data_IF_718798927788
#
_entry.id   IF_718798927788
#
_cell.length_a   1.000
_cell.length_b   1.000
_cell.length_c   1.000
_cell.angle_alpha   90.00
_cell.angle_beta   90.00
_cell.angle_gamma   90.00
#
_symmetry.space_group_name_H-M   'P 1'
#
loop_
_entity.id
_entity.type
_entity.pdbx_description
1 polymer ?
#
# COMPACT_ATOMS: atom_id res chain seq x y z
N UNK A 1 41.03 35.66 -10.84
CA UNK A 1 41.28 33.72 -10.59
C UNK A 1 40.17 33.30 -9.42
N UNK A 2 38.94 32.60 -9.77
CA UNK A 2 38.28 32.28 -9.22
C UNK A 2 39.33 30.63 -7.94
N UNK A 3 38.57 30.65 -6.46
CA UNK A 3 38.92 29.87 -6.15
C UNK A 3 38.00 29.21 -5.64
N UNK A 4 38.23 27.99 -5.44
CA UNK A 4 37.06 27.19 -5.00
C UNK A 4 36.96 27.15 -3.43
N UNK A 5 35.83 27.13 -2.90
CA UNK A 5 35.46 27.36 -1.30
C UNK A 5 34.53 26.42 -1.25
N UNK A 6 35.01 25.76 0.23
CA UNK A 6 33.57 24.68 0.96
C UNK A 6 32.57 25.26 0.93
N UNK A 7 31.69 25.35 0.54
CA UNK A 7 30.13 25.83 1.14
C UNK A 7 29.03 25.11 1.33
N UNK A 8 28.74 23.58 0.67
CA UNK A 8 27.92 22.67 0.65
C UNK A 8 27.34 22.44 2.10
N UNK A 9 28.09 21.51 2.81
CA UNK A 9 28.03 20.98 4.03
C UNK A 9 27.24 22.29 5.26
N UNK A 10 27.49 23.59 5.08
CA UNK A 10 26.78 24.70 5.80
C UNK A 10 25.58 25.20 5.44
N UNK A 11 25.88 25.19 3.92
CA UNK A 11 24.33 24.96 3.41
C UNK A 11 23.20 24.01 3.58
N UNK A 12 23.55 22.67 3.63
CA UNK A 12 22.82 21.47 4.14
C UNK A 12 22.25 21.30 5.27
N UNK A 13 23.35 22.19 6.66
CA UNK A 13 23.07 22.24 7.91
C UNK A 13 21.64 23.24 8.04
N UNK A 14 22.47 24.38 7.47
CA UNK A 14 21.45 25.38 7.40
C UNK A 14 19.58 25.51 7.31
N UNK A 15 19.57 24.45 5.74
CA UNK A 15 19.08 24.10 5.01
C UNK A 15 17.87 22.89 5.89
N UNK A 16 18.77 21.87 6.61
CA UNK A 16 17.95 21.60 7.56
C UNK A 16 17.11 22.02 8.91
N UNK A 17 17.66 22.73 9.75
CA UNK A 17 17.27 24.22 10.58
C UNK A 17 16.04 24.81 10.04
N UNK A 18 16.37 25.33 8.73
CA UNK A 18 15.20 26.02 8.11
C UNK A 18 14.26 25.19 7.97
N UNK A 19 14.19 23.96 7.62
CA UNK A 19 13.19 22.94 7.66
C UNK A 19 12.41 22.16 8.85
N UNK A 20 13.11 22.27 9.90
CA UNK A 20 13.17 21.58 11.41
C UNK A 20 11.94 22.66 11.59
N UNK A 21 12.70 24.54 11.91
CA UNK A 21 12.18 25.46 12.06
C UNK A 21 10.52 25.18 11.58
N UNK A 22 10.12 25.57 10.19
CA UNK A 22 8.79 25.45 9.40
C UNK A 22 8.49 24.17 10.26
N UNK A 23 8.47 22.80 10.46
CA UNK A 23 7.82 21.59 11.05
C UNK A 23 7.43 22.15 12.32
N UNK A 24 8.10 22.72 12.67
CA UNK A 24 7.83 23.53 14.30
C UNK A 24 6.60 24.46 14.04
N UNK A 25 6.69 25.42 12.94
CA UNK A 25 5.58 26.14 12.95
C UNK A 25 5.91 27.23 14.16
N UNK A 26 4.57 28.25 14.51
CA UNK A 26 4.73 29.41 15.41
C UNK A 26 4.42 28.68 16.53
N UNK A 27 5.30 29.21 18.00
CA UNK A 27 5.55 28.10 18.85
C UNK A 27 4.56 29.01 20.04
N UNK A 28 3.40 29.81 19.21
CA UNK A 28 1.78 30.11 20.44
C UNK A 28 0.99 28.90 20.34
N UNK A 29 1.01 27.78 18.93
CA UNK A 29 0.36 26.91 18.85
C UNK A 29 1.26 25.66 19.39
N UNK A 30 0.71 24.64 20.16
CA UNK A 30 1.25 23.61 20.87
C UNK A 30 1.67 22.57 19.92
N UNK A 31 2.91 22.53 20.45
CA UNK A 31 3.35 21.19 19.22
C UNK A 31 3.00 19.70 19.63
N UNK A 32 2.88 19.56 18.48
CA UNK A 32 1.72 18.35 17.94
C UNK A 32 3.02 17.38 18.30
N UNK A 33 1.80 15.94 18.79
CA UNK A 33 2.63 14.94 19.36
C UNK A 33 2.58 13.78 18.97
N UNK A 34 4.23 12.82 18.98
CA UNK A 34 3.32 11.33 18.22
C UNK A 34 2.43 10.91 18.70
N UNK A 35 2.04 10.73 19.47
CA UNK A 35 0.61 10.28 20.77
C UNK A 35 -0.50 10.55 19.68
N UNK A 36 -0.54 12.04 19.69
CA UNK A 36 -1.61 12.64 18.83
C UNK A 36 -1.71 12.43 17.31
N UNK A 37 -0.73 12.23 16.62
CA UNK A 37 -1.46 11.60 15.13
C UNK A 37 -1.54 10.38 15.31
N UNK A 38 -0.74 9.18 16.26
CA UNK A 38 -1.12 8.13 16.48
C UNK A 38 -2.75 7.67 16.76
N UNK A 39 -3.22 8.34 17.47
CA UNK A 39 -4.52 8.06 17.74
C UNK A 39 -5.46 8.90 17.64
N UNK A 40 -5.08 10.49 16.91
CA UNK A 40 -6.17 11.30 15.84
C UNK A 40 -5.63 10.79 14.38
N UNK A 41 -5.12 10.82 14.05
CA UNK A 41 -4.96 10.71 12.39
C UNK A 41 -4.62 8.88 12.07
N UNK A 42 -5.20 8.63 12.66
CA UNK A 42 -5.15 6.89 12.74
C UNK A 42 -4.93 6.26 11.15
N UNK A 43 -5.75 6.75 10.33
CA UNK A 43 -5.71 6.25 8.68
C UNK A 43 -4.58 6.66 8.15
N UNK A 44 -3.34 7.42 8.53
CA UNK A 44 -2.61 8.48 7.71
C UNK A 44 -1.57 7.10 8.21
N UNK A 45 -1.25 6.96 10.02
CA UNK A 45 -0.86 5.92 10.59
C UNK A 45 -0.65 4.44 9.98
N UNK A 46 -1.92 3.71 9.65
CA UNK A 46 -2.58 2.78 8.81
C UNK A 46 -1.48 2.43 7.34
N UNK A 47 -1.42 3.37 6.57
CA UNK A 47 -0.94 4.25 5.19
C UNK A 47 0.58 3.80 5.70
N UNK A 48 1.05 4.49 6.66
CA UNK A 48 2.46 4.68 6.79
C UNK A 48 2.85 3.43 6.94
N UNK A 49 2.57 2.65 8.26
CA UNK A 49 2.84 1.20 8.35
C UNK A 49 3.20 0.03 7.19
N UNK A 50 1.41 0.25 6.61
CA UNK A 50 1.67 -0.89 5.30
C UNK A 50 2.87 -0.54 4.00
N UNK A 51 2.48 0.79 3.98
CA UNK A 51 3.26 1.25 3.02
C UNK A 51 5.16 1.26 3.30
N UNK A 52 5.21 1.52 4.57
CA UNK A 52 6.76 1.56 5.13
C UNK A 52 6.77 0.26 5.78
N UNK A 53 6.45 -1.18 6.01
CA UNK A 53 6.32 -2.24 5.85
C UNK A 53 6.91 -2.87 7.63
N UNK A 54 6.50 -1.68 8.63
CA UNK A 54 6.66 -1.88 9.82
C UNK A 54 5.18 -1.78 10.90
N UNK A 55 4.68 -2.92 11.01
CA UNK A 55 3.50 -2.62 11.99
C UNK A 55 4.17 -2.29 13.57
N UNK A 56 3.92 -0.85 13.34
CA UNK A 56 4.02 0.14 14.79
C UNK A 56 3.50 1.55 14.74
N UNK A 57 2.12 1.28 15.31
CA UNK A 57 1.85 2.91 15.57
C UNK A 57 2.66 4.05 15.71
N UNK A 58 3.01 3.97 16.83
CA UNK A 58 4.15 4.57 17.53
C UNK A 58 5.29 5.54 16.95
N UNK A 59 6.21 4.27 16.18
CA UNK A 59 7.09 4.46 14.91
C UNK A 59 5.96 5.43 13.35
N UNK A 60 5.15 4.77 12.90
CA UNK A 60 4.78 5.45 12.03
C UNK A 60 4.51 6.99 12.03
N UNK A 61 3.52 6.81 13.06
CA UNK A 61 3.20 8.46 13.58
C UNK A 61 4.36 9.40 14.16
N UNK A 62 5.47 8.50 14.58
CA UNK A 62 6.93 9.65 14.70
C UNK A 62 7.39 10.07 12.82
N UNK A 63 7.26 8.94 12.10
CA UNK A 63 7.66 9.17 10.85
C UNK A 63 7.05 10.57 10.42
N UNK A 64 5.64 10.75 10.38
CA UNK A 64 4.76 11.41 9.95
C UNK A 64 4.89 13.11 10.33
N UNK A 65 5.15 13.13 12.04
CA UNK A 65 5.68 14.11 12.03
C UNK A 65 6.72 14.62 12.45
N UNK A 66 8.25 13.89 11.73
CA UNK A 66 9.04 14.13 11.42
C UNK A 66 9.49 15.05 10.15
N UNK A 67 8.24 13.85 9.19
CA UNK A 67 8.02 14.50 7.86
C UNK A 67 6.99 15.75 7.67
N UNK A 68 6.60 16.45 8.63
CA UNK A 68 5.53 17.30 8.45
C UNK A 68 4.54 16.95 8.10
N UNK A 69 3.78 15.63 8.06
CA UNK A 69 2.89 15.19 7.58
C UNK A 69 2.98 14.80 6.32
N UNK A 70 4.30 15.05 5.40
CA UNK A 70 4.23 13.74 3.47
C UNK A 70 4.49 12.38 4.36
N UNK A 71 3.69 11.79 4.09
CA UNK A 71 3.40 10.26 4.07
C UNK A 71 4.34 9.51 3.33
N UNK A 72 4.68 10.31 1.91
CA UNK A 72 5.69 9.75 1.25
C UNK A 72 7.18 9.69 1.70
N UNK A 73 7.20 10.64 2.57
CA UNK A 73 8.44 10.89 2.87
C UNK A 73 8.26 10.00 4.27
N UNK A 74 7.28 10.23 5.25
CA UNK A 74 7.36 8.77 6.21
C UNK A 74 7.53 7.69 6.08
N UNK A 75 6.95 7.29 5.17
CA UNK A 75 7.03 5.50 4.51
C UNK A 75 7.99 5.28 4.14
N UNK A 76 9.42 6.62 3.61
CA UNK A 76 10.59 5.84 3.09
C UNK A 76 11.68 6.26 4.73
N UNK A 77 11.09 6.85 5.76
CA UNK A 77 11.80 7.17 6.95
C UNK A 77 11.47 5.71 7.49
N UNK A 78 10.57 5.22 7.59
CA UNK A 78 10.10 3.80 8.49
C UNK A 78 10.97 2.87 7.84
N UNK A 79 10.31 2.85 6.27
CA UNK A 79 11.14 1.47 5.62
C UNK A 79 12.99 2.18 5.72
N UNK A 80 13.40 3.07 5.99
CA UNK A 80 14.86 3.25 6.30
C UNK A 80 15.12 2.52 7.48
N UNK A 81 14.62 3.32 8.19
CA UNK A 81 14.79 2.59 9.73
C UNK A 81 14.43 1.02 9.42
N UNK A 82 13.59 0.17 8.94
CA UNK A 82 13.72 -1.06 8.81
C UNK A 82 15.19 -1.75 8.76
N UNK A 83 15.74 -1.28 8.28
CA UNK A 83 16.92 -2.05 7.73
C UNK A 83 18.09 -1.94 8.53
N UNK A 84 17.61 -1.23 9.65
CA UNK A 84 18.61 -1.12 11.12
C UNK A 84 18.54 -2.03 12.21
N UNK A 85 16.99 -3.13 11.95
CA UNK A 85 16.54 -3.83 12.91
C UNK A 85 17.30 -5.44 12.38
N UNK A 86 17.33 -5.97 13.44
CA UNK A 86 17.23 -7.73 12.93
C UNK A 86 16.23 -7.85 12.83
N UNK A 87 15.86 -9.27 11.78
CA UNK A 87 15.35 -10.05 11.71
C UNK A 87 15.32 -10.52 12.94
N UNK A 88 14.71 -11.09 13.91
CA UNK A 88 14.51 -11.86 15.06
C UNK A 88 13.61 -13.16 15.00
N UNK A 89 12.59 -12.85 14.42
CA UNK A 89 11.71 -14.56 14.51
C UNK A 89 10.72 -14.06 13.03
N UNK A 90 10.11 -15.41 12.60
CA UNK A 90 8.73 -15.28 11.59
C UNK A 90 8.02 -15.54 11.85
N UNK A 91 6.54 -14.98 12.14
CA UNK A 91 5.46 -15.90 12.37
C UNK A 91 5.09 -17.06 11.51
N UNK A 92 4.28 -17.36 12.58
CA UNK A 92 3.18 -18.23 11.90
C UNK A 92 2.50 -17.81 10.88
N UNK A 93 1.56 -18.70 9.74
CA UNK A 93 0.72 -17.84 9.04
C UNK A 93 -0.37 -17.26 10.20
N UNK A 94 -0.71 -16.40 9.34
CA UNK A 94 -1.64 -15.91 10.14
C UNK A 94 -2.86 -16.04 10.03
N UNK A 95 -3.65 -16.65 10.85
CA UNK A 95 -5.26 -17.30 11.00
C UNK A 95 -6.37 -16.08 11.14
N UNK A 96 -6.73 -15.50 9.90
CA UNK A 96 -7.70 -14.19 9.87
C UNK A 96 -8.93 -14.99 9.75
N UNK A 97 -9.13 -16.26 10.04
CA UNK A 97 -10.80 -17.13 10.39
C UNK A 97 -10.56 -16.66 11.50
N UNK A 98 -9.75 -16.40 12.58
CA UNK A 98 -10.19 -16.15 14.15
C UNK A 98 -9.69 -14.63 14.29
N UNK A 99 -9.69 -13.70 13.18
CA UNK A 99 -10.07 -12.41 13.56
C UNK A 99 -11.22 -11.40 14.45
N UNK A 100 -10.64 -10.94 15.45
CA UNK A 100 -11.79 -10.35 16.17
C UNK A 100 -12.12 -9.10 15.97
N UNK A 101 -13.52 -8.98 14.93
CA UNK A 101 -13.78 -8.71 13.89
C UNK A 101 -14.69 -6.69 14.51
N UNK A 102 -14.15 -5.70 14.34
CA UNK A 102 -14.37 -4.42 14.07
C UNK A 102 -15.51 -4.24 12.81
N UNK A 103 -15.55 -4.90 12.17
CA UNK A 103 -16.04 -4.81 10.41
C UNK A 103 -16.03 -5.63 9.67
N UNK A 104 -17.21 -6.20 9.15
CA UNK A 104 -17.01 -7.00 8.17
C UNK A 104 -18.14 -6.93 7.04
N UNK A 105 -18.06 -6.68 6.01
CA UNK A 105 -18.50 -6.60 4.67
C UNK A 105 -18.88 -7.27 3.69
N UNK A 106 -20.26 -7.70 3.06
CA UNK A 106 -20.07 -8.40 1.55
C UNK A 106 -20.98 -7.62 1.28
N UNK A 107 -20.51 -7.35 -0.34
CA UNK A 107 -21.39 -7.05 -1.36
C UNK A 107 -22.27 -8.12 -2.18
N UNK A 108 -21.73 -9.31 -2.36
CA UNK A 108 -22.39 -10.35 -2.75
C UNK A 108 -23.76 -10.98 -2.31
N UNK A 109 -23.95 -10.94 -1.07
CA UNK A 109 -25.13 -11.57 -0.04
C UNK A 109 -25.56 -10.23 0.65
N UNK A 110 -27.31 -9.90 0.71
CA UNK A 110 -28.10 -9.25 1.71
C UNK A 110 -27.95 -9.43 2.84
N UNK A 111 -27.44 -10.71 3.30
CA UNK A 111 -27.34 -11.07 4.66
C UNK A 111 -26.39 -11.92 4.62
N UNK A 112 -25.58 -12.40 5.99
CA UNK A 112 -24.57 -13.41 6.10
C UNK A 112 -24.82 -14.52 7.33
N UNK A 113 -23.83 -15.58 7.03
CA UNK A 113 -23.77 -15.74 8.68
C UNK A 113 -22.84 -14.96 9.75
N UNK A 114 -23.00 -14.32 10.52
CA UNK A 114 -22.72 -13.33 11.28
C UNK A 114 -22.96 -11.85 11.10
N UNK A 115 -24.23 -11.80 9.86
CA UNK A 115 -24.69 -10.44 10.10
C UNK A 115 -23.54 -9.51 8.90
N UNK A 116 -24.10 -8.35 8.64
CA UNK A 116 -23.12 -7.07 8.16
C UNK A 116 -22.75 -6.21 9.31
N UNK A 117 -21.86 -5.90 9.70
CA UNK A 117 -20.75 -5.26 10.69
C UNK A 117 -20.53 -4.05 10.09
N UNK A 118 -20.90 -3.08 10.21
CA UNK A 118 -20.31 -1.58 9.31
C UNK A 118 -19.24 -1.33 10.19
N UNK A 119 -19.08 -1.29 11.55
CA UNK A 119 -17.82 -1.20 12.10
C UNK A 119 -17.92 0.69 12.28
N UNK A 120 -16.74 1.38 12.52
CA UNK A 120 -16.22 2.22 11.99
C UNK A 120 -15.89 2.65 10.54
N UNK A 121 -16.62 3.27 10.14
CA UNK A 121 -16.50 3.49 8.56
C UNK A 121 -16.95 5.41 8.38
N UNK A 122 -16.30 6.19 7.20
CA UNK A 122 -16.79 6.91 6.91
C UNK A 122 -17.87 6.60 5.74
N UNK A 123 -18.02 5.54 4.82
CA UNK A 123 -18.77 5.23 4.04
C UNK A 123 -20.68 5.86 5.12
N UNK A 124 -21.56 6.53 3.73
CA UNK A 124 -22.26 6.88 4.14
C UNK A 124 -22.76 8.00 4.69
N UNK A 125 -21.61 8.66 5.04
CA UNK A 125 -21.25 10.05 5.39
C UNK A 125 -21.97 10.86 4.38
N UNK A 126 -22.45 12.31 5.03
CA UNK A 126 -21.93 13.37 3.75
C UNK A 126 -20.52 14.11 3.82
N UNK A 127 -20.52 14.57 2.83
CA UNK A 127 -18.87 14.84 3.06
C UNK A 127 -18.93 16.75 2.55
N UNK A 128 -19.45 17.06 3.84
CA UNK A 128 -19.80 18.08 4.39
C UNK A 128 -18.29 18.62 5.88
N UNK A 129 -17.73 19.68 5.27
CA UNK A 129 -16.70 20.09 6.34
C UNK A 129 -17.56 20.64 7.43
N UNK A 130 -17.15 19.51 8.69
CA UNK A 130 -17.67 19.78 9.76
C UNK A 130 -17.09 20.76 10.88
N UNK A 131 -16.91 22.21 10.68
CA UNK A 131 -16.72 23.34 10.84
C UNK A 131 -16.79 23.84 13.13
N UNK A 132 -17.57 22.36 13.24
CA UNK A 132 -18.13 21.91 14.95
C UNK A 132 -16.17 21.81 15.34
N UNK A 133 -15.20 21.21 14.57
CA UNK A 133 -14.15 20.24 14.78
C UNK A 133 -12.83 21.67 14.71
N UNK A 134 -13.14 22.91 14.66
CA UNK A 134 -12.09 23.94 14.78
C UNK A 134 -12.32 24.35 16.21
N UNK A 135 -13.08 24.23 17.10
CA UNK A 135 -13.10 24.25 18.30
C UNK A 135 -12.55 22.59 19.09
N UNK A 136 -12.32 22.97 20.12
CA UNK A 136 -12.38 22.02 21.35
C UNK A 136 -13.86 21.47 21.49
N UNK A 137 -14.20 20.17 21.18
CA UNK A 137 -15.55 19.50 21.91
C UNK A 137 -15.40 17.93 22.41
N UNK A 138 -16.53 17.83 22.86
CA UNK A 138 -17.06 16.24 23.43
C UNK A 138 -16.96 15.30 22.02
N UNK A 139 -16.63 14.36 22.32
CA UNK A 139 -16.62 13.08 21.25
C UNK A 139 -18.05 12.26 21.76
N UNK A 140 -19.15 11.93 21.06
CA UNK A 140 -20.01 11.16 21.97
C UNK A 140 -19.57 9.80 22.09
N UNK A 141 -20.45 9.20 22.93
CA UNK A 141 -19.76 7.99 23.23
C UNK A 141 -20.64 6.49 22.19
N UNK A 142 -19.58 5.77 21.77
CA UNK A 142 -19.79 5.22 21.27
C UNK A 142 -20.69 4.18 21.27
N UNK A 143 -21.66 3.63 20.17
CA UNK A 143 -23.14 3.14 20.61
C UNK A 143 -22.28 1.82 20.90
N UNK A 144 -23.48 1.04 21.49
CA UNK A 144 -22.56 -0.71 22.24
C UNK A 144 -23.74 -1.24 21.64
N UNK A 145 -23.57 -2.62 21.02
CA UNK A 145 -24.46 -3.47 20.80
C UNK A 145 -24.66 -4.58 22.10
N UNK A 146 -26.38 -4.28 22.08
CA UNK A 146 -26.59 -5.58 22.97
C UNK A 146 -26.13 -6.73 22.89
N UNK A 147 -25.78 -7.49 21.74
CA UNK A 147 -25.42 -8.92 21.52
C UNK A 147 -23.96 -8.64 21.02
N UNK A 148 -22.92 -9.41 21.65
CA UNK A 148 -21.58 -9.20 20.88
C UNK A 148 -21.55 -10.20 19.74
N UNK A 149 -20.31 -10.03 18.85
CA UNK A 149 -20.67 -11.07 17.44
C UNK A 149 -20.30 -11.79 17.90
N UNK A 150 -20.65 -12.64 16.83
CA UNK A 150 -19.93 -14.47 17.05
C UNK A 150 -18.43 -14.62 17.13
N UNK A 151 -17.82 -15.68 17.58
CA UNK A 151 -16.40 -15.41 17.72
C UNK A 151 -15.90 -15.76 16.54
N UNK A 152 -16.39 -16.58 15.79
CA UNK A 152 -16.10 -17.03 14.37
C UNK A 152 -16.72 -16.91 13.73
N UNK A 153 -16.29 -16.06 12.66
CA UNK A 153 -18.15 -15.79 11.34
C UNK A 153 -17.43 -16.47 9.89
N UNK A 154 -17.07 -17.65 9.13
CA UNK A 154 -16.91 -18.11 8.05
C UNK A 154 -16.19 -17.20 7.11
N UNK A 155 -15.99 -17.11 6.21
CA UNK A 155 -15.25 -16.20 5.20
C UNK A 155 -16.36 -16.38 3.94
N UNK A 156 -16.99 -16.00 3.06
CA UNK A 156 -17.50 -15.89 2.34
C UNK A 156 -17.28 -16.24 1.37
N UNK A 157 -15.61 -17.01 0.84
CA UNK A 157 -15.28 -17.48 0.30
C UNK A 157 -15.22 -18.88 0.71
N UNK A 158 -15.99 -19.39 1.88
CA UNK A 158 -16.17 -20.80 2.13
C UNK A 158 -17.24 -21.46 1.74
N UNK A 159 -18.16 -20.06 1.98
CA UNK A 159 -19.76 -20.57 1.02
C UNK A 159 -19.23 -20.65 0.17
N UNK A 160 -18.82 -20.11 -1.01
CA UNK A 160 -18.60 -20.22 -2.29
C UNK A 160 -18.26 -21.50 -2.54
N UNK A 161 -17.27 -21.93 -2.25
CA UNK A 161 -16.52 -23.08 -1.65
C UNK A 161 -17.60 -24.49 -1.68
N UNK A 162 -17.96 -24.08 -0.66
CA UNK A 162 -18.91 -25.04 -0.36
C UNK A 162 -20.19 -26.05 -1.48
N UNK A 163 -20.07 -24.43 -1.99
CA UNK A 163 -21.23 -24.74 -3.21
C UNK A 163 -20.74 -24.81 -4.54
N UNK A 164 -18.88 -25.08 -4.62
CA UNK A 164 -18.66 -25.06 -5.74
C UNK A 164 -18.49 -24.27 -6.50
N UNK A 165 -18.78 -22.81 -5.95
CA UNK A 165 -18.84 -22.20 -6.97
C UNK A 165 -17.85 -21.17 -7.29
N UNK A 166 -16.98 -21.39 -6.24
CA UNK A 166 -15.18 -21.08 -5.96
C UNK A 166 -14.33 -22.45 -5.83
N UNK A 167 -13.12 -21.78 -6.20
CA UNK A 167 -12.02 -22.66 -5.63
C UNK A 167 -11.71 -22.41 -4.17
N UNK A 168 -11.42 -23.09 -3.74
CA UNK A 168 -10.10 -22.72 -2.45
C UNK A 168 -8.88 -23.01 -2.98
N UNK A 169 -8.34 -22.00 -1.69
CA UNK A 169 -6.94 -21.82 -2.03
C UNK A 169 -6.27 -22.69 -1.33
N UNK A 170 -5.26 -23.36 -1.39
CA UNK A 170 -4.81 -24.36 -1.21
C UNK A 170 -2.84 -24.51 -0.87
N UNK A 171 -2.84 -24.75 0.77
CA UNK A 171 -1.69 -24.57 0.59
C UNK A 171 -0.25 -25.44 -0.42
N UNK A 172 0.14 -25.40 -0.74
CA UNK A 172 1.18 -26.50 -1.50
C UNK A 172 2.31 -26.64 -0.62
N UNK A 173 2.67 -26.07 0.41
CA UNK A 173 3.80 -26.06 0.98
C UNK A 173 5.23 -25.66 0.66
N UNK A 174 4.55 -24.73 -0.44
CA UNK A 174 5.67 -23.98 -0.62
C UNK A 174 6.52 -22.80 -0.31
N UNK A 175 7.82 -22.61 -0.35
CA UNK A 175 8.33 -21.59 0.54
C UNK A 175 8.22 -19.86 0.13
N UNK A 176 7.34 -18.86 0.39
CA UNK A 176 7.13 -17.81 -0.31
C UNK A 176 8.52 -16.74 -0.57
N UNK A 177 8.41 -16.61 -1.99
CA UNK A 177 9.49 -15.83 -2.23
C UNK A 177 9.45 -14.38 -0.95
N UNK A 178 11.20 -14.14 -1.26
CA UNK A 178 11.08 -12.32 -0.32
C UNK A 178 12.17 -11.47 -1.25
N UNK A 179 10.82 -10.60 -1.67
CA UNK A 179 12.08 -9.31 -2.14
C UNK A 179 12.45 -8.38 -1.30
N UNK A 180 12.49 -8.57 0.00
CA UNK A 180 13.09 -7.66 0.74
C UNK A 180 14.91 -8.62 1.28
N UNK A 181 15.10 -9.65 0.65
CA UNK A 181 16.12 -10.34 0.12
C UNK A 181 16.69 -10.63 -1.10
N UNK A 182 16.18 -10.85 -1.81
CA UNK A 182 16.36 -11.18 -3.56
C UNK A 182 15.55 -10.35 -4.33
N UNK A 183 16.53 -9.36 -5.27
CA UNK A 183 15.65 -8.20 -6.01
C UNK A 183 14.67 -9.09 -6.97
N UNK A 184 13.16 -8.68 -7.66
CA UNK A 184 12.45 -9.36 -8.29
C UNK A 184 12.81 -9.40 -9.84
N UNK A 185 12.52 -10.40 -9.95
CA UNK A 185 12.80 -10.83 -11.70
C UNK A 185 11.45 -11.32 -12.31
N UNK A 186 10.96 -11.09 -13.37
CA UNK A 186 9.93 -11.56 -13.74
C UNK A 186 9.96 -12.17 -14.78
N UNK A 187 8.87 -13.21 -15.00
CA UNK A 187 8.00 -13.51 -14.00
C UNK A 187 8.09 -13.51 -12.44
N UNK A 188 7.28 -12.86 -11.38
CA UNK A 188 7.40 -13.19 -9.88
C UNK A 188 6.38 -14.41 -9.88
N UNK A 189 6.44 -15.09 -8.67
CA UNK A 189 5.58 -16.03 -8.05
C UNK A 189 4.52 -15.13 -7.59
N UNK A 190 2.71 -15.62 -7.12
CA UNK A 190 1.76 -14.64 -6.55
C UNK A 190 2.46 -14.38 -5.50
N UNK A 191 3.25 -14.71 -4.72
CA UNK A 191 3.70 -14.83 -2.92
C UNK A 191 4.44 -13.30 -2.96
N UNK A 192 5.49 -13.64 -4.32
CA UNK A 192 6.11 -12.33 -4.67
C UNK A 192 5.37 -10.52 -5.23
N UNK A 193 4.73 -10.85 -6.03
CA UNK A 193 3.58 -10.31 -6.34
C UNK A 193 2.75 -9.42 -5.08
N UNK A 194 2.12 -10.23 -4.09
CA UNK A 194 1.32 -9.97 -3.07
C UNK A 194 2.09 -8.78 -2.10
N UNK A 195 3.44 -9.79 -1.74
CA UNK A 195 4.54 -8.97 -1.11
C UNK A 195 4.65 -7.37 -1.49
N UNK A 196 4.85 -7.35 -3.06
CA UNK A 196 5.30 -6.42 -3.80
C UNK A 196 3.97 -5.19 -3.89
N UNK A 197 2.69 -5.66 -3.65
CA UNK A 197 1.46 -4.83 -4.30
C UNK A 197 1.08 -4.50 -2.36
N UNK A 198 1.35 -5.32 -1.42
CA UNK A 198 1.07 -4.84 -0.38
C UNK A 198 2.27 -3.54 -0.21
N UNK A 199 3.00 -3.65 -0.26
CA UNK A 199 4.34 -2.17 -0.26
C UNK A 199 3.62 -1.32 -1.33
N UNK A 200 3.68 -1.53 -2.36
CA UNK A 200 3.14 -0.36 -3.43
C UNK A 200 2.09 1.04 -3.09
N UNK A 201 2.44 1.57 -3.78
CA UNK A 201 1.58 3.19 -3.88
C UNK A 201 0.40 3.12 -3.89
N UNK A 202 -0.98 3.48 -2.72
CA UNK A 202 -1.81 3.54 -2.70
C UNK A 202 -2.47 4.08 -3.74
N UNK A 203 -2.76 5.53 -4.52
CA UNK A 203 -2.69 6.40 -5.29
C UNK A 203 -2.63 5.52 -6.61
N UNK A 204 -1.50 4.75 -7.13
CA UNK A 204 -0.76 4.25 -7.85
C UNK A 204 -2.08 2.65 -8.25
N UNK A 205 -2.11 2.03 -7.08
CA UNK A 205 -2.48 0.56 -7.69
C UNK A 205 -4.07 0.92 -7.23
N UNK A 206 -4.84 1.91 -7.17
CA UNK A 206 -5.84 2.49 -6.95
C UNK A 206 -6.04 2.95 -8.34
N UNK A 207 -5.35 4.13 -9.11
CA UNK A 207 -5.52 4.13 -9.96
C UNK A 207 -5.59 2.94 -11.42
N UNK A 208 -4.92 1.56 -11.81
CA UNK A 208 -4.74 0.71 -12.29
C UNK A 208 -5.87 0.29 -11.66
N UNK A 209 -6.11 -0.27 -10.63
CA UNK A 209 -7.52 -1.06 -10.45
C UNK A 209 -8.75 -0.53 -10.86
N UNK A 210 -8.86 1.07 -10.97
CA UNK A 210 -9.96 1.51 -11.52
C UNK A 210 -9.96 1.63 -12.97
N UNK A 211 -8.48 1.52 -13.22
CA UNK A 211 -8.76 1.53 -15.24
C UNK A 211 -9.29 0.41 -15.32
N UNK A 212 -9.19 -1.36 -14.62
CA UNK A 212 -10.44 -2.27 -14.97
C UNK A 212 -11.15 -2.34 -14.53
N UNK A 213 -11.99 -1.54 -13.83
CA UNK A 213 -13.34 -1.46 -13.64
C UNK A 213 -14.12 -0.73 -15.05
N UNK A 214 -12.91 0.09 -15.86
CA UNK A 214 -13.59 1.12 -16.95
C UNK A 214 -13.06 0.09 -18.49
N UNK A 215 -12.50 -0.90 -18.14
CA UNK A 215 -12.51 -2.28 -19.19
C UNK A 215 -11.09 -2.74 -19.42
N UNK A 216 -10.07 -1.67 -19.44
CA UNK A 216 -8.53 -2.04 -19.80
C UNK A 216 -8.28 -3.11 -18.51
N UNK A 217 -8.25 -4.08 -19.31
CA UNK A 217 -8.24 -5.66 -18.90
C UNK A 217 -9.30 -5.86 -17.53
N UNK A 218 -10.15 -5.80 -17.82
CA UNK A 218 -11.40 -5.82 -17.21
C UNK A 218 -11.87 -7.61 -16.22
N UNK A 219 -12.11 -7.45 -15.34
CA UNK A 219 -11.56 -8.89 -14.16
C UNK A 219 -13.49 -9.22 -14.05
N UNK A 220 -14.50 -8.19 -13.85
CA UNK A 220 -15.67 -8.27 -13.32
C UNK A 220 -15.53 -8.37 -11.44
N UNK A 221 -15.34 -7.31 -10.64
CA UNK A 221 -14.90 -7.34 -9.56
C UNK A 221 -16.51 -7.56 -8.83
N UNK A 222 -16.22 -8.04 -7.46
CA UNK A 222 -17.40 -7.71 -6.47
C UNK A 222 -16.77 -8.05 -5.14
N UNK A 223 -16.53 -7.15 -4.22
CA UNK A 223 -16.77 -7.34 -3.23
C UNK A 223 -17.26 -8.46 -2.19
N UNK A 224 -16.58 -9.87 -2.11
CA UNK A 224 -17.03 -10.89 -1.53
C UNK A 224 -17.01 -10.80 0.05
N UNK A 225 -16.00 -10.27 0.66
CA UNK A 225 -15.81 -9.99 1.65
C UNK A 225 -14.90 -8.85 1.83
N UNK A 226 -14.98 -7.96 2.79
CA UNK A 226 -13.90 -7.05 3.66
C UNK A 226 -14.28 -7.08 5.08
N UNK A 227 -12.91 -7.63 5.77
CA UNK A 227 -13.11 -7.80 7.54
C UNK A 227 -12.00 -6.98 7.73
N UNK A 228 -12.07 -6.62 9.10
CA UNK A 228 -11.32 -5.71 9.68
C UNK A 228 -11.32 -5.95 11.23
N UNK A 229 -10.03 -6.27 11.76
CA UNK A 229 -10.04 -6.36 13.26
C UNK A 229 -8.93 -7.05 13.27
N UNK A 230 -8.78 -7.09 15.07
CA UNK A 230 -7.07 -7.86 15.40
C UNK A 230 -7.27 -9.74 15.14
N UNK A 231 -5.98 -9.93 14.74
CA UNK A 231 -5.35 -11.22 14.52
C UNK A 231 -4.51 -11.68 15.46
N UNK A 232 -4.51 -12.62 16.37
CA UNK A 232 -2.79 -12.68 17.02
C UNK A 232 -1.85 -13.44 16.00
N UNK A 233 -0.63 -12.74 16.46
CA UNK A 233 0.67 -13.19 15.99
C UNK A 233 1.21 -14.38 17.02
N UNK A 234 1.75 -15.76 16.18
CA UNK A 234 2.27 -16.42 16.64
C UNK A 234 3.97 -16.49 16.34
N UNK A 235 4.53 -16.89 17.33
CA UNK A 235 6.43 -17.74 16.34
C UNK A 235 6.49 -18.79 17.39
N UNK A 236 7.35 -19.67 16.91
CA UNK A 236 8.07 -20.53 17.01
C UNK A 236 9.38 -20.49 17.15
N UNK A 237 9.57 -20.08 19.04
CA UNK A 237 11.33 -19.94 18.99
C UNK A 237 11.86 -21.11 18.94
N UNK A 238 12.94 -21.13 18.77
CA UNK A 238 14.32 -22.52 18.60
C UNK A 238 14.53 -23.27 20.30
N UNK A 239 14.57 -21.65 21.18
CA UNK A 239 14.43 -22.38 22.41
C UNK A 239 13.54 -22.81 23.44
N UNK A 240 12.08 -23.36 22.86
CA UNK A 240 11.25 -23.30 23.17
C UNK A 240 10.40 -24.28 22.65
N UNK A 241 10.41 -24.55 21.28
CA UNK A 241 10.41 -25.69 20.13
C UNK A 241 8.74 -25.91 19.97
N UNK A 242 7.73 -24.72 19.94
CA UNK A 242 6.04 -24.66 20.40
C UNK A 242 5.62 -22.96 20.28
N UNK A 243 4.56 -22.99 20.03
CA UNK A 243 4.23 -21.65 19.29
C UNK A 243 3.81 -20.57 20.75
N UNK A 244 4.29 -19.60 20.77
CA UNK A 244 3.59 -18.96 21.68
C UNK A 244 3.31 -17.49 21.10
N UNK A 245 2.28 -16.93 21.81
CA UNK A 245 1.05 -15.31 21.19
C UNK A 245 1.98 -14.70 21.89
N UNK A 246 2.44 -13.23 20.53
CA UNK A 246 3.40 -12.21 21.07
C UNK A 246 2.44 -11.28 20.95
N UNK A 247 1.26 -11.34 20.57
CA UNK A 247 0.24 -10.35 20.67
C UNK A 247 -0.42 -10.40 19.35
N UNK A 248 -1.08 -8.97 19.14
CA UNK A 248 -2.06 -8.81 18.49
C UNK A 248 -1.68 -7.75 17.58
N UNK A 249 -2.21 -8.03 15.57
CA UNK A 249 -2.17 -6.43 15.09
C UNK A 249 -3.10 -6.51 14.17
N UNK A 250 -3.92 -5.18 14.17
CA UNK A 250 -5.03 -4.80 13.42
C UNK A 250 -4.76 -4.79 12.06
N UNK A 251 -5.78 -6.00 11.44
CA UNK A 251 -5.59 -6.12 9.46
C UNK A 251 -6.75 -5.65 8.91
N UNK A 252 -6.93 -5.31 7.84
CA UNK A 252 -7.74 -5.37 7.42
C UNK A 252 -7.89 -6.32 5.81
N UNK A 253 -8.22 -6.78 6.06
CA UNK A 253 -8.28 -8.53 4.47
C UNK A 253 -9.64 -7.68 3.38
N UNK A 254 -9.26 -8.17 2.37
CA UNK A 254 -10.30 -8.06 1.40
C UNK A 254 -10.25 -9.30 0.27
N UNK A 255 -11.20 -9.92 0.04
CA UNK A 255 -11.20 -10.93 -0.86
C UNK A 255 -12.34 -10.14 -1.88
N UNK A 256 -11.49 -10.37 -3.26
CA UNK A 256 -12.28 -9.55 -4.32
C UNK A 256 -13.54 -11.31 -5.18
N UNK A 257 -14.73 -11.41 -5.51
CA UNK A 257 -14.83 -11.88 -6.51
C UNK A 257 -14.69 -11.91 -8.20
N UNK A 258 -14.65 -12.08 -8.74
CA UNK A 258 -13.90 -12.17 -10.30
C UNK A 258 -14.60 -12.94 -11.13
N UNK A 259 -14.82 -12.69 -12.53
CA UNK A 259 -15.19 -13.48 -13.35
C UNK A 259 -15.22 -14.71 -13.07
N UNK A 260 -15.97 -15.68 -13.92
CA UNK A 260 -15.68 -16.94 -13.75
C UNK A 260 -15.35 -17.62 -15.14
N UNK A 261 -14.27 -18.91 -14.54
CA UNK A 261 -13.66 -19.32 -16.03
C UNK A 261 -14.56 -21.10 -16.02
N UNK A 262 -14.44 -21.62 -17.42
CA UNK A 262 -14.75 -22.60 -17.57
C UNK A 262 -13.81 -23.48 -17.90
N UNK A 263 -12.66 -24.17 -17.26
CA UNK A 263 -11.84 -24.97 -17.67
C UNK A 263 -12.63 -26.59 -18.16
N UNK A 264 -11.48 -27.54 -19.05
CA UNK A 264 -11.93 -28.82 -19.15
C UNK A 264 -11.80 -29.70 -18.16
N UNK A 265 -10.83 -29.28 -16.92
CA UNK A 265 -11.06 -30.69 -15.98
C UNK A 265 -11.77 -30.59 -14.86
N UNK A 266 -12.67 -29.44 -15.06
CA UNK A 266 -13.50 -29.05 -14.09
C UNK A 266 -14.80 -27.89 -13.85
N UNK A 267 -15.74 -28.06 -13.15
CA UNK A 267 -16.92 -27.43 -13.32
C UNK A 267 -16.09 -25.58 -13.32
N UNK A 268 -17.19 -24.81 -13.87
CA UNK A 268 -16.95 -23.27 -13.98
C UNK A 268 -17.10 -23.39 -12.60
N UNK A 269 -16.10 -21.99 -12.60
CA UNK A 269 -16.06 -21.15 -11.11
C UNK A 269 -15.69 -19.47 -10.93
N UNK A 270 -16.17 -18.80 -10.52
CA UNK A 270 -15.47 -17.58 -9.91
C UNK A 270 -13.95 -17.59 -9.71
N UNK A 271 -13.25 -16.61 -10.21
CA UNK A 271 -11.79 -16.56 -9.88
C UNK A 271 -11.79 -15.63 -8.94
N UNK A 272 -10.63 -15.40 -7.92
CA UNK A 272 -10.89 -14.53 -6.91
C UNK A 272 -9.23 -13.50 -7.27
N UNK A 273 -9.54 -12.25 -6.01
CA UNK A 273 -8.23 -11.53 -6.37
C UNK A 273 -8.50 -11.46 -4.90
N UNK A 274 -6.99 -11.02 -3.63
CA UNK A 274 -6.75 -11.30 -2.53
C UNK A 274 -6.02 -9.53 -2.21
N UNK A 275 -6.51 -8.90 -0.86
CA UNK A 275 -5.76 -8.14 -0.92
C UNK A 275 -5.41 -8.35 1.10
N UNK A 276 -4.19 -7.74 1.31
CA UNK A 276 -4.06 -7.84 3.27
C UNK A 276 -3.04 -6.18 3.46
N UNK A 277 -3.86 -5.31 4.56
CA UNK A 277 -3.39 -4.10 4.17
C UNK A 277 -3.33 -4.18 6.51
N UNK A 278 -2.28 -3.42 7.22
CA UNK A 278 -2.50 -2.97 8.13
C UNK A 278 -3.59 -2.08 8.63
N UNK A 279 -3.91 -1.70 9.84
CA UNK A 279 -4.87 -0.99 10.27
C UNK A 279 -6.29 -1.27 9.71
N UNK A 280 -6.81 0.17 9.13
CA UNK A 280 -8.12 0.49 8.73
C UNK A 280 -8.35 0.59 7.21
N UNK A 281 -7.06 0.54 6.33
CA UNK A 281 -6.99 1.08 5.24
C UNK A 281 -7.38 0.48 4.01
N UNK A 282 -8.73 0.52 4.12
CA UNK A 282 -9.82 -0.63 3.23
C UNK A 282 -9.37 -0.70 1.53
N UNK A 283 -9.29 0.91 1.46
CA UNK A 283 -9.08 1.06 -0.02
C UNK A 283 -7.75 0.50 -0.85
N UNK A 284 -6.58 0.35 0.02
CA UNK A 284 -5.47 -0.44 -0.26
C UNK A 284 -5.66 -1.50 -0.91
N UNK A 285 -6.17 -2.35 0.58
CA UNK A 285 -6.75 -3.47 0.31
C UNK A 285 -7.77 -4.23 -0.88
N UNK A 286 -8.48 -3.26 -1.01
CA UNK A 286 -9.26 -3.41 -2.60
C UNK A 286 -8.42 -3.27 -3.39
N UNK A 287 -7.64 -1.98 -3.49
CA UNK A 287 -7.09 -2.07 -4.55
C UNK A 287 -5.81 -3.21 -5.13
N UNK A 288 -4.84 -3.97 -4.10
CA UNK A 288 -4.25 -5.11 -3.35
C UNK A 288 -5.10 -6.25 -5.06
N UNK A 289 -6.28 -6.03 -4.23
CA UNK A 289 -7.06 -7.39 -4.46
C UNK A 289 -7.32 -7.25 -5.59
N UNK A 290 -7.65 -6.25 -6.54
CA UNK A 290 -7.99 -5.88 -7.94
C UNK A 290 -6.74 -5.61 -9.22
N UNK A 291 -5.50 -5.71 -8.50
CA UNK A 291 -4.52 -5.50 -9.40
C UNK A 291 -3.80 -7.09 -8.76
N UNK A 292 -3.66 -7.70 -8.04
CA UNK A 292 -3.74 -9.47 -7.70
C UNK A 292 -4.47 -10.06 -8.70
N UNK A 293 -5.64 -10.40 -9.28
CA UNK A 293 -6.25 -10.64 -10.25
C UNK A 293 -5.72 -10.10 -11.46
N UNK A 294 -5.46 -9.07 -11.77
CA UNK A 294 -5.02 -8.68 -13.00
C UNK A 294 -4.22 -9.03 -13.06
N UNK A 295 -3.00 -9.05 -12.41
CA UNK A 295 -1.23 -10.09 -12.49
C UNK A 295 -1.65 -11.69 -12.19
N UNK A 296 -2.97 -12.17 -11.99
CA UNK A 296 -3.06 -13.67 -12.56
C UNK A 296 -3.37 -14.19 -14.16
N UNK A 297 -2.95 -13.14 -14.92
CA UNK A 297 -3.15 -13.32 -16.65
C UNK A 297 -2.42 -14.86 -16.66
N UNK A 298 -1.30 -15.04 -16.69
CA UNK A 298 -0.50 -15.84 -16.79
C UNK A 298 -1.22 -17.14 -16.52
N UNK A 299 -1.69 -17.54 -15.20
CA UNK A 299 -2.20 -19.01 -14.74
C UNK A 299 -3.75 -19.03 -15.26
N UNK A 300 -4.03 -17.76 -15.54
CA UNK A 300 -5.67 -17.99 -16.67
C UNK A 300 -5.81 -18.31 -18.14
N UNK A 301 -4.31 -17.84 -18.74
CA UNK A 301 -3.89 -17.76 -19.75
C UNK A 301 -4.78 -16.95 -20.62
N UNK A 302 -4.62 -15.75 -20.15
CA UNK A 302 -5.50 -14.30 -20.59
C UNK A 302 -4.93 -13.34 -21.21
N UNK A 303 -4.84 -12.29 -22.38
CA UNK A 303 -3.99 -11.81 -22.72
C UNK A 303 -4.01 -10.53 -22.16
N UNK A 304 -2.83 -9.84 -22.37
CA UNK A 304 -2.74 -8.44 -21.67
C UNK A 304 -2.92 -7.82 -22.37
N UNK A 305 -4.45 -6.93 -21.58
CA UNK A 305 -5.50 -6.01 -22.86
C UNK A 305 -5.38 -4.04 -21.78
N UNK A 306 -4.78 -4.56 -20.50
CA UNK A 306 -4.20 -2.82 -20.06
C UNK A 306 -3.16 -3.19 -19.50
N UNK A 307 -2.63 -2.13 -18.86
CA UNK A 307 -1.18 -1.78 -18.05
C UNK A 307 -1.59 -2.60 -16.32
N UNK A 308 -3.10 -2.58 -15.87
CA UNK A 308 -2.86 -3.17 -14.99
C UNK A 308 -2.59 -5.10 -14.58
N UNK A 309 -2.49 -5.37 -16.20
CA UNK A 309 -2.26 -6.86 -16.75
C UNK A 309 -0.42 -7.33 -16.74
N UNK A 310 0.03 -5.95 -17.24
CA UNK A 310 1.02 -5.77 -17.59
C UNK A 310 2.29 -5.83 -15.98
N UNK A 311 3.00 -6.82 -15.60
CA UNK A 311 3.53 -7.49 -14.19
C UNK A 311 4.78 -6.44 -14.27
N UNK A 312 5.59 -6.13 -15.07
CA UNK A 312 6.77 -5.47 -14.87
C UNK A 312 6.47 -3.75 -15.13
N UNK A 313 5.39 -3.93 -15.78
CA UNK A 313 5.16 -2.41 -15.72
C UNK A 313 4.21 -2.02 -14.47
N UNK A 314 3.61 -2.84 -13.90
CA UNK A 314 2.74 -2.04 -12.50
C UNK A 314 3.69 -2.60 -11.03
N UNK A 315 4.69 -3.82 -11.70
CA UNK A 315 5.43 -3.62 -10.33
C UNK A 315 6.83 -2.75 -10.04
N UNK A 316 7.77 -2.82 -11.30
CA UNK A 316 8.65 -1.76 -11.30
C UNK A 316 8.20 -0.03 -11.22
N UNK A 317 6.99 0.19 -11.18
CA UNK A 317 6.34 1.25 -10.38
C UNK A 317 5.46 1.64 -9.39
N UNK A 318 5.25 0.35 -8.82
CA UNK A 318 4.67 0.42 -7.61
C UNK A 318 5.08 1.00 -6.28
N UNK A 319 6.43 0.77 -5.99
CA UNK A 319 6.81 1.31 -4.32
C UNK A 319 7.76 2.79 -4.81
N UNK A 320 6.58 3.70 -3.84
CA UNK A 320 7.02 5.07 -3.77
C UNK A 320 8.01 5.35 -3.48
N UNK A 321 8.85 4.48 -2.52
CA UNK A 321 10.64 4.64 -2.23
C UNK A 321 11.38 4.75 -3.52
N UNK A 322 11.09 4.13 -4.49
CA UNK A 322 11.68 3.85 -5.58
C UNK A 322 11.31 4.91 -6.14
N UNK A 323 10.49 5.23 -6.61
CA UNK A 323 9.76 6.13 -7.58
C UNK A 323 9.90 7.79 -7.00
N UNK A 324 9.59 7.94 -5.83
CA UNK A 324 9.68 9.16 -5.33
C UNK A 324 11.34 9.32 -5.27
N UNK A 325 12.08 8.44 -4.60
CA UNK A 325 13.78 8.67 -4.44
C UNK A 325 13.72 9.15 -6.10
N UNK A 326 13.59 8.26 -7.32
CA UNK A 326 14.08 8.78 -8.62
C UNK A 326 13.68 9.51 -9.28
N UNK A 327 12.28 10.21 -8.78
CA UNK A 327 11.91 11.53 -9.55
C UNK A 327 12.84 12.52 -9.08
N UNK A 328 13.05 12.79 -7.66
CA UNK A 328 13.26 13.89 -6.80
C UNK A 328 14.84 13.99 -7.19
N UNK A 329 15.48 12.36 -7.45
CA UNK A 329 16.85 13.24 -7.46
C UNK A 329 17.13 14.01 -8.56
N UNK A 330 16.37 14.46 -9.90
CA UNK A 330 16.28 15.36 -10.77
C UNK A 330 16.69 16.63 -10.22
N UNK A 331 16.49 17.07 -8.43
CA UNK A 331 17.18 18.17 -7.77
C UNK A 331 18.57 17.97 -8.01
N UNK A 332 19.42 17.14 -8.04
CA UNK A 332 20.81 16.85 -7.99
C UNK A 332 21.25 17.43 -9.41
N UNK A 333 22.92 18.18 -8.92
CA UNK A 333 23.49 18.62 -9.77
C UNK A 333 23.76 17.46 -10.90
N UNK A 334 22.69 18.31 -12.60
CA UNK A 334 23.22 16.90 -13.84
C UNK A 334 24.19 18.43 -14.61
N UNK A 335 24.64 19.48 -14.07
CA UNK A 335 25.19 20.38 -15.38
C UNK A 335 26.40 19.93 -15.81
N UNK A 336 26.70 18.42 -15.92
CA UNK A 336 27.72 17.96 -16.68
C UNK A 336 27.16 17.59 -17.93
N UNK A 337 25.73 16.67 -17.60
CA UNK A 337 24.88 15.98 -18.57
C UNK A 337 24.40 16.93 -19.38
N UNK A 338 23.72 17.55 -18.79
CA UNK A 338 23.33 19.33 -19.46
C UNK A 338 24.20 20.13 -20.41
N UNK A 339 25.90 19.76 -19.59
CA UNK A 339 26.35 20.61 -20.80
C UNK A 339 27.13 19.87 -22.11
N UNK A 340 26.60 18.68 -22.11
CA UNK A 340 26.91 17.71 -23.16
C UNK A 340 25.44 17.52 -24.11
N UNK A 341 24.37 17.81 -23.52
CA UNK A 341 23.32 18.17 -24.46
C UNK A 341 23.34 19.79 -24.86
N UNK A 342 24.07 20.78 -23.81
CA UNK A 342 24.27 22.09 -24.89
C UNK A 342 25.25 21.86 -25.71
N UNK A 343 25.95 21.07 -25.61
CA UNK A 343 26.86 21.08 -27.20
C UNK A 343 26.44 20.32 -28.13
N UNK A 344 25.88 19.85 -27.85
CA UNK A 344 24.85 18.98 -29.37
C UNK A 344 24.09 19.93 -29.77
N UNK A 345 23.22 20.72 -28.80
CA UNK A 345 22.21 21.14 -29.31
C UNK A 345 22.97 22.67 -29.91
N UNK A 346 23.71 23.68 -29.71
CA UNK A 346 24.85 24.50 -30.25
C UNK A 346 25.75 24.26 -31.64
N UNK A 347 25.97 22.60 -31.90
CA UNK A 347 25.91 22.39 -32.94
C UNK A 347 25.33 22.40 -34.23
N UNK A 348 23.63 21.59 -33.43
CA UNK A 348 22.62 21.51 -34.58
C UNK A 348 22.52 23.11 -35.23
N UNK A 349 22.10 23.88 -34.28
CA UNK A 349 22.12 25.49 -34.64
C UNK A 349 22.79 25.78 -35.37
N UNK A 350 24.23 25.84 -35.32
CA UNK A 350 25.08 26.07 -36.63
C UNK A 350 24.79 25.89 -37.47
N UNK A 351 24.42 24.66 -38.28
CA UNK A 351 24.51 23.88 -38.81
C UNK A 351 23.47 24.36 -39.33
N UNK A 352 22.26 24.39 -39.27
CA UNK A 352 20.79 24.83 -39.70
C UNK A 352 21.27 26.25 -40.04
N UNK A 353 21.99 27.13 -39.21
CA UNK A 353 22.38 28.77 -39.85
C UNK A 353 23.15 28.57 -40.68
N UNK A 354 23.86 27.80 -41.03
CA UNK A 354 24.56 27.72 -42.70
C UNK A 354 23.80 27.17 -43.25
N UNK A 355 23.24 26.29 -43.54
CA UNK A 355 22.29 25.75 -44.50
C UNK A 355 21.19 27.17 -44.64
N UNK A 356 20.62 27.90 -44.00
CA UNK A 356 20.21 29.15 -44.34
C UNK A 356 20.98 30.17 -45.02
N UNK A 357 21.74 30.11 -44.81
CA UNK A 357 22.55 31.37 -45.17
C UNK A 357 23.06 31.26 -47.28
N UNK A 358 23.20 29.68 -47.44
CA UNK A 358 23.65 28.86 -48.51
C UNK A 358 21.94 28.51 -49.54
N UNK A 359 20.59 29.11 -48.96
CA UNK A 359 19.23 28.98 -49.41
C UNK A 359 19.46 30.65 -50.24
N UNK A 360 19.59 31.53 -49.31
CA UNK A 360 19.34 32.81 -49.89
C UNK A 360 20.52 33.23 -50.73
N UNK A 361 21.99 32.59 -50.89
CA UNK A 361 22.66 33.26 -51.92
C UNK A 361 22.38 32.00 -53.18
#
# INVERSE_FOLDING_TARGET
MYVAVKGGEKAIEAAHQLQENLRRGDETVPALSAEQIGEQLGLAVDRVMTEGGIYDRQLAALAIKQASGDLVEAIFLLRAYRTTLPRLAVSEPLASENMRLERRISAVYKDLPGGQVLGPTYDYTHRLLDFALLANGETPPAPQADEPLPERCAHVFDLLNQQRLALAEEDDGSTPDDITRNPPVYPCSRSARLQQLVRGDEGFLLALSYSTQRGYGRNHPFAGEIRSGYVTVEIVPEELGFAVDIGEILLTECEMVNGFVDPQDRPPHFTRGYGLVFGRSERKAMAMALVDRALQTAEYGEAVAGPAQDEEFVLAHADNVEAAGFVSHLKLPHYVDFQAELELLKRLQQEFAALQENRHE
#
